data_IF_642419536286
#
_entry.id   IF_642419536286
#
_cell.length_a   1.000
_cell.length_b   1.000
_cell.length_c   1.000
_cell.angle_alpha   90.00
_cell.angle_beta   90.00
_cell.angle_gamma   90.00
#
_symmetry.space_group_name_H-M   'P 1'
#
loop_
_entity.id
_entity.type
_entity.pdbx_description
1 polymer ?
#
# COMPACT_ATOMS: atom_id res chain seq x y z
N UNK A 1 46.69 60.15 7.11
CA UNK A 1 45.72 60.50 6.13
C UNK A 1 45.86 59.09 5.13
N UNK A 2 45.35 58.08 5.00
CA UNK A 2 45.69 57.17 3.98
C UNK A 2 44.21 57.04 3.68
N UNK A 3 43.49 56.78 2.18
CA UNK A 3 42.28 56.65 1.89
C UNK A 3 41.69 55.17 1.98
N UNK A 4 40.42 55.01 1.75
CA UNK A 4 40.21 53.50 1.48
C UNK A 4 39.75 53.08 0.28
N UNK A 5 40.16 52.08 0.06
CA UNK A 5 39.98 51.31 -1.30
C UNK A 5 38.72 50.27 -1.13
N UNK A 6 37.82 50.34 -1.68
CA UNK A 6 36.94 49.85 -1.37
C UNK A 6 36.32 48.49 -2.46
N UNK A 7 36.53 47.57 -2.42
CA UNK A 7 36.84 46.36 -2.97
C UNK A 7 35.55 46.04 -3.09
N UNK A 8 34.85 46.64 -3.54
CA UNK A 8 33.41 45.83 -4.41
C UNK A 8 33.65 44.33 -5.14
N UNK A 9 33.19 43.43 -4.26
CA UNK A 9 33.08 41.82 -4.96
C UNK A 9 31.63 41.82 -5.29
N UNK A 10 31.44 41.89 -6.25
CA UNK A 10 29.94 41.35 -6.81
C UNK A 10 29.83 39.89 -7.22
N UNK A 11 29.59 39.10 -6.21
CA UNK A 11 29.69 37.99 -6.06
C UNK A 11 28.15 37.31 -6.84
N UNK A 12 27.86 37.15 -8.20
CA UNK A 12 27.31 36.57 -8.87
C UNK A 12 26.23 35.48 -7.75
N UNK A 13 24.58 36.21 -7.50
CA UNK A 13 23.56 35.24 -7.20
C UNK A 13 23.21 34.28 -8.36
N UNK A 14 23.60 32.79 -8.65
CA UNK A 14 23.54 31.75 -9.79
C UNK A 14 22.03 31.49 -8.87
N UNK A 15 20.60 31.64 -9.31
CA UNK A 15 19.49 31.36 -8.97
C UNK A 15 19.82 30.13 -9.82
N UNK A 16 19.89 28.70 -9.28
CA UNK A 16 19.75 27.41 -9.15
C UNK A 16 17.80 27.44 -9.30
N UNK A 17 17.16 26.84 -10.03
CA UNK A 17 15.53 26.42 -9.84
C UNK A 17 15.90 25.38 -9.28
N UNK A 18 15.35 25.26 -8.11
CA UNK A 18 15.78 23.64 -7.39
C UNK A 18 14.03 23.56 -7.41
N UNK A 19 13.92 22.63 -8.68
CA UNK A 19 12.59 21.87 -8.68
C UNK A 19 12.79 20.66 -7.91
N UNK A 20 11.90 21.06 -6.88
CA UNK A 20 11.74 20.14 -5.57
C UNK A 20 10.60 19.37 -6.78
N UNK A 21 11.55 17.96 -7.42
CA UNK A 21 10.45 16.30 -7.66
C UNK A 21 9.55 16.68 -5.87
N UNK A 22 8.24 16.33 -6.42
CA UNK A 22 7.32 15.74 -5.65
C UNK A 22 7.26 14.42 -5.89
N UNK A 23 8.59 13.97 -5.53
CA UNK A 23 8.54 12.41 -4.79
C UNK A 23 7.70 11.96 -3.91
N UNK A 24 6.32 12.10 -3.94
CA UNK A 24 5.66 11.55 -3.21
C UNK A 24 6.28 9.84 -2.68
N UNK A 25 7.06 9.84 -1.55
CA UNK A 25 7.51 8.95 -0.63
C UNK A 25 6.16 7.57 -0.35
N UNK A 26 6.38 6.62 -1.82
CA UNK A 26 5.23 5.43 -1.43
C UNK A 26 6.01 4.89 -0.49
N UNK A 27 5.33 5.06 0.98
CA UNK A 27 5.25 4.29 1.80
C UNK A 27 4.03 3.35 1.42
N UNK A 28 3.78 2.03 1.59
CA UNK A 28 5.08 1.54 1.93
C UNK A 28 3.75 0.15 1.97
N UNK A 29 5.14 -1.26 2.13
CA UNK A 29 3.58 -2.51 2.97
C UNK A 29 3.30 -1.94 3.88
N UNK A 30 2.53 -1.92 4.21
CA UNK A 30 1.53 -1.29 5.38
C UNK A 30 1.17 -2.52 6.31
N UNK A 31 1.30 -2.57 7.77
CA UNK A 31 1.57 -3.53 8.90
C UNK A 31 0.03 -3.66 9.79
N UNK A 32 -1.04 -4.64 9.13
CA UNK A 32 -1.88 -4.47 9.58
C UNK A 32 -1.83 -4.17 11.28
N UNK A 33 -2.79 -3.39 12.07
CA UNK A 33 -2.46 -2.73 13.10
C UNK A 33 -1.46 -1.91 13.57
N UNK A 34 -0.69 -1.64 12.45
CA UNK A 34 0.26 -0.13 12.77
C UNK A 34 -0.50 0.67 11.91
N UNK A 35 -0.43 1.98 12.60
CA UNK A 35 -0.69 3.38 12.05
C UNK A 35 0.44 4.26 12.27
N UNK A 36 0.62 4.84 11.35
CA UNK A 36 1.78 6.00 11.33
C UNK A 36 1.10 7.32 11.34
N UNK A 37 1.73 7.93 12.33
CA UNK A 37 1.18 9.35 12.55
C UNK A 37 2.67 10.92 12.44
N UNK A 38 2.42 11.64 12.02
CA UNK A 38 3.62 12.82 11.79
C UNK A 38 2.78 13.80 11.91
N UNK A 39 3.77 14.37 13.37
CA UNK A 39 3.24 15.51 13.87
C UNK A 39 4.43 16.58 13.77
N UNK A 40 4.44 17.75 12.75
CA UNK A 40 4.87 18.59 12.27
C UNK A 40 4.28 19.94 13.37
N UNK A 41 5.33 21.01 13.78
CA UNK A 41 4.87 22.35 14.56
C UNK A 41 5.50 23.45 13.74
N UNK A 42 5.61 24.24 13.29
CA UNK A 42 6.13 25.40 12.52
C UNK A 42 5.56 27.08 13.44
N UNK A 43 5.90 27.49 13.69
CA UNK A 43 5.50 28.68 14.50
C UNK A 43 4.20 28.54 15.26
N UNK A 44 3.19 29.33 14.58
CA UNK A 44 1.83 29.14 15.68
C UNK A 44 1.14 27.45 14.86
N UNK A 45 1.38 27.01 13.50
CA UNK A 45 0.57 25.93 13.11
C UNK A 45 1.24 24.43 13.48
N UNK A 46 0.00 23.39 13.91
CA UNK A 46 0.30 22.15 14.17
C UNK A 46 -0.39 21.24 12.98
N UNK A 47 0.49 20.62 12.01
CA UNK A 47 0.27 19.67 11.43
C UNK A 47 0.24 18.18 11.66
N UNK A 48 -0.53 17.37 11.84
CA UNK A 48 -0.76 16.14 11.99
C UNK A 48 -1.27 15.50 10.79
N UNK A 49 -0.38 14.27 10.28
CA UNK A 49 -0.98 13.45 9.16
C UNK A 49 -0.51 11.95 9.92
N UNK A 50 -1.84 11.39 9.30
CA UNK A 50 -2.14 9.56 9.76
C UNK A 50 -2.14 9.23 8.59
N UNK A 51 -1.13 8.05 8.52
CA UNK A 51 -1.80 6.99 7.63
C UNK A 51 -1.97 5.80 8.33
N UNK A 52 -2.98 4.96 7.99
CA UNK A 52 -3.39 3.97 8.78
C UNK A 52 -4.24 2.90 7.62
N UNK A 53 -3.95 1.53 7.27
CA UNK A 53 -4.17 0.38 6.47
C UNK A 53 -5.78 0.31 7.01
N UNK A 54 -6.33 0.24 5.87
CA UNK A 54 -8.21 0.15 5.78
C UNK A 54 -8.88 -1.27 6.83
N UNK A 55 -7.94 -2.07 7.13
CA UNK A 55 -8.60 -2.89 8.17
C UNK A 55 -8.21 -2.43 9.49
N UNK A 56 -7.30 -1.27 9.77
CA UNK A 56 -7.25 -0.72 11.00
C UNK A 56 -8.72 0.38 11.34
N UNK A 57 -9.25 0.90 10.03
CA UNK A 57 -9.87 1.66 10.11
C UNK A 57 -11.39 1.31 10.21
N UNK A 58 -11.55 0.46 8.96
CA UNK A 58 -12.91 0.03 8.32
C UNK A 58 -13.07 -1.43 9.05
N UNK A 59 -12.13 -2.62 8.56
CA UNK A 59 -11.95 -3.51 9.26
C UNK A 59 -11.82 -4.79 7.83
N UNK A 60 -11.45 -3.75 6.74
CA UNK A 60 -11.50 -4.35 5.50
C UNK A 60 -9.98 -3.95 4.83
N UNK A 61 -9.84 -4.38 3.67
CA UNK A 61 -8.29 -3.91 2.94
C UNK A 61 -9.09 -3.34 1.47
N UNK A 62 -10.68 -4.01 1.19
CA UNK A 62 -10.96 -3.59 -0.38
C UNK A 62 -12.20 -2.61 -0.52
N UNK A 63 -12.68 -1.68 -1.65
CA UNK A 63 -13.65 -1.16 -1.67
C UNK A 63 -14.98 -1.67 -0.82
N UNK A 64 -15.81 -0.44 -0.10
CA UNK A 64 -16.75 -1.23 0.22
C UNK A 64 -17.74 -1.81 -0.95
N UNK A 65 -18.29 -3.13 -0.44
CA UNK A 65 -18.82 -3.96 -1.71
C UNK A 65 -20.55 -4.28 -1.31
N UNK A 66 -20.62 -4.33 -0.01
CA UNK A 66 -21.99 -4.37 0.63
C UNK A 66 -22.30 -3.05 1.11
N UNK A 67 -23.95 -3.38 1.36
CA UNK A 67 -24.64 -2.20 2.26
C UNK A 67 -23.99 -1.88 3.67
N UNK A 68 -23.73 -3.59 4.18
CA UNK A 68 -22.92 -2.98 5.81
C UNK A 68 -21.78 -2.46 5.75
N UNK A 69 -20.56 -2.63 4.67
CA UNK A 69 -19.27 -1.91 4.58
C UNK A 69 -19.65 -0.67 4.07
N UNK A 70 -20.32 -0.32 3.39
CA UNK A 70 -20.30 0.99 3.13
C UNK A 70 -21.05 1.69 4.34
N UNK A 71 -22.05 1.22 5.50
CA UNK A 71 -22.05 1.74 6.69
C UNK A 71 -21.63 2.20 7.40
N UNK A 72 -20.21 1.16 7.22
CA UNK A 72 -19.22 1.21 8.42
C UNK A 72 -18.29 2.30 7.50
N UNK A 73 -17.70 2.24 6.46
CA UNK A 73 -17.17 3.13 5.76
C UNK A 73 -17.43 4.48 6.40
N UNK A 74 -19.02 4.95 5.98
CA UNK A 74 -19.42 6.52 6.24
C UNK A 74 -19.31 6.50 7.56
N UNK A 75 -19.46 5.57 8.80
CA UNK A 75 -18.95 5.83 10.01
C UNK A 75 -18.15 6.58 10.02
N UNK A 76 -16.89 5.77 9.61
CA UNK A 76 -15.35 6.03 10.03
C UNK A 76 -14.86 7.53 9.32
N UNK A 77 -15.74 7.61 8.35
CA UNK A 77 -15.31 8.85 7.52
C UNK A 77 -15.78 9.80 8.65
N UNK A 78 -17.24 9.84 8.56
CA UNK A 78 -17.64 10.88 9.87
C UNK A 78 -16.73 10.76 10.49
N UNK A 79 -16.41 9.33 11.22
CA UNK A 79 -15.48 9.69 12.73
C UNK A 79 -14.23 10.82 12.32
N UNK A 80 -13.44 10.62 11.13
CA UNK A 80 -12.37 11.05 11.07
C UNK A 80 -12.17 12.39 10.84
N UNK A 81 -13.45 12.97 9.92
CA UNK A 81 -13.78 14.43 9.86
C UNK A 81 -14.22 14.84 11.56
N UNK A 82 -14.34 14.42 12.41
CA UNK A 82 -14.36 14.71 14.17
C UNK A 82 -12.91 14.97 14.42
N UNK A 83 -11.79 15.54 14.18
CA UNK A 83 -10.13 15.88 14.63
C UNK A 83 -10.27 16.49 15.97
N UNK A 84 -11.17 16.68 16.83
CA UNK A 84 -11.18 17.37 17.69
C UNK A 84 -11.62 16.24 18.77
N UNK A 85 -12.35 15.09 18.52
CA UNK A 85 -12.74 13.48 18.78
C UNK A 85 -11.48 12.27 19.29
N UNK A 86 -10.50 12.68 17.90
CA UNK A 86 -9.69 11.76 17.69
C UNK A 86 -8.31 12.72 18.44
N UNK A 87 -7.88 13.61 17.97
CA UNK A 87 -7.00 14.45 18.69
C UNK A 87 -7.11 15.53 19.37
N UNK A 88 -6.01 15.93 21.28
CA UNK A 88 -6.80 16.42 21.90
C UNK A 88 -5.14 17.10 22.31
N UNK A 89 -4.73 18.34 22.13
CA UNK A 89 -3.69 19.19 23.03
C UNK A 89 -3.82 19.52 24.25
N UNK A 90 -2.60 19.96 24.45
CA UNK A 90 -3.02 20.89 26.05
C UNK A 90 -3.97 22.38 25.70
N UNK A 91 -4.54 22.14 26.82
CA UNK A 91 -5.24 23.32 26.57
C UNK A 91 -4.77 24.72 26.62
N UNK A 92 -3.49 25.22 26.90
CA UNK A 92 -3.05 26.03 27.32
C UNK A 92 -2.26 26.61 25.90
N UNK A 93 -2.06 25.76 24.98
CA UNK A 93 -1.45 26.63 23.56
C UNK A 93 -2.74 27.04 22.94
N UNK A 94 -3.89 26.82 23.02
CA UNK A 94 -5.03 27.34 22.40
C UNK A 94 -5.13 27.07 20.81
N UNK A 95 -5.11 25.85 20.65
CA UNK A 95 -5.36 25.59 19.55
C UNK A 95 -6.44 25.56 18.68
N UNK A 96 -6.42 25.58 17.65
CA UNK A 96 -8.38 25.11 16.89
C UNK A 96 -7.93 24.52 15.73
N UNK A 97 -9.23 23.64 14.92
CA UNK A 97 -8.79 23.29 14.00
C UNK A 97 -9.15 24.68 12.57
N UNK A 98 -8.44 24.46 11.52
CA UNK A 98 -8.39 25.48 10.46
C UNK A 98 -9.38 24.39 9.27
N UNK A 99 -8.32 23.34 9.34
CA UNK A 99 -8.06 22.16 8.43
C UNK A 99 -8.41 20.91 8.28
N UNK A 100 -9.03 19.47 8.08
CA UNK A 100 -9.28 18.59 7.91
C UNK A 100 -9.85 17.81 6.70
N UNK A 101 -8.48 16.93 5.87
CA UNK A 101 -8.26 16.13 4.80
C UNK A 101 -8.58 14.91 5.01
N UNK A 102 -8.96 13.83 4.46
CA UNK A 102 -9.32 12.31 4.41
C UNK A 102 -9.41 11.75 3.01
N UNK A 103 -7.94 11.52 2.49
CA UNK A 103 -7.80 10.63 1.39
C UNK A 103 -7.98 9.67 1.70
N UNK A 104 -8.45 8.49 0.52
CA UNK A 104 -7.95 6.93 0.12
C UNK A 104 -6.92 6.96 -0.45
N UNK A 105 -6.28 6.41 -0.50
CA UNK A 105 -5.00 5.66 -1.22
C UNK A 105 -5.25 4.30 -1.72
N UNK A 106 -5.36 4.14 -2.57
CA UNK A 106 -5.60 2.78 -3.34
C UNK A 106 -4.05 2.47 -3.77
N UNK A 107 -3.39 1.13 -3.65
CA UNK A 107 -2.28 0.89 -4.28
C UNK A 107 -3.01 -0.11 -5.17
N UNK A 108 -2.86 0.06 -6.67
CA UNK A 108 -2.72 -0.70 -7.45
C UNK A 108 -1.04 -1.28 -7.78
N UNK A 109 -0.68 -2.46 -7.92
CA UNK A 109 0.18 -2.60 -8.33
C UNK A 109 0.02 -2.36 -10.07
N UNK A 110 0.60 -1.38 -10.54
CA UNK A 110 0.89 -1.32 -11.23
C UNK A 110 1.47 -2.27 -12.05
N UNK A 111 0.92 -3.81 -12.82
CA UNK A 111 1.33 -4.46 -13.88
C UNK A 111 1.74 -3.47 -14.66
N UNK A 112 2.86 -3.13 -15.12
CA UNK A 112 2.87 -1.93 -16.65
C UNK A 112 1.95 -2.92 -17.40
N UNK A 113 0.85 -2.58 -17.82
CA UNK A 113 0.45 -2.57 -19.19
C UNK A 113 1.45 -2.46 -20.33
N UNK A 114 2.58 -3.28 -20.79
CA UNK A 114 3.29 -3.23 -21.61
C UNK A 114 1.74 -3.64 -22.69
N UNK A 115 1.38 -2.50 -23.45
CA UNK A 115 1.22 -2.19 -24.15
C UNK A 115 1.38 -2.64 -25.43
N UNK A 116 1.01 -4.70 -25.39
CA UNK A 116 1.09 -5.50 -26.53
C UNK A 116 0.40 -5.15 -28.00
N UNK A 117 1.45 -4.16 -28.49
CA UNK A 117 1.29 -3.76 -29.76
C UNK A 117 0.93 -5.23 -30.76
N UNK A 118 0.09 -5.43 -31.39
CA UNK A 118 0.26 -7.00 -32.32
C UNK A 118 0.96 -6.22 -33.26
N UNK A 119 1.92 -6.93 -33.20
CA UNK A 119 3.16 -6.67 -34.46
C UNK A 119 2.61 -8.05 -35.09
N UNK A 120 2.10 -7.72 -36.13
CA UNK A 120 2.02 -8.94 -36.95
C UNK A 120 2.94 -8.51 -38.47
N UNK A 121 3.90 -9.56 -38.36
CA UNK A 121 4.93 -9.28 -39.52
C UNK A 121 5.73 -11.12 -40.00
N UNK A 122 5.39 -11.54 -40.31
CA UNK A 122 5.93 -12.55 -41.89
C UNK A 122 6.94 -13.61 -41.22
N UNK A 123 6.49 -14.76 -42.06
CA UNK A 123 7.22 -15.96 -42.00
C UNK A 123 8.68 -16.40 -41.65
N UNK A 124 8.41 -17.73 -41.11
CA UNK A 124 9.08 -18.84 -42.32
C UNK A 124 8.46 -20.17 -41.93
N UNK A 125 8.45 -21.02 -43.14
CA UNK A 125 7.88 -22.27 -43.23
C UNK A 125 8.47 -23.15 -42.27
N UNK A 126 7.45 -23.85 -42.65
CA UNK A 126 7.56 -26.05 -43.32
C UNK A 126 6.52 -26.44 -43.26
N UNK A 127 6.17 -26.76 -44.58
CA UNK A 127 5.53 -28.21 -45.82
C UNK A 127 5.03 -29.24 -44.38
N UNK A 128 3.97 -29.87 -45.43
CA UNK A 128 3.33 -31.32 -45.37
C UNK A 128 2.57 -31.83 -43.60
N UNK A 129 0.82 -32.36 -44.18
CA UNK A 129 0.48 -32.75 -45.54
C UNK A 129 -0.84 -33.30 -45.21
N UNK A 130 -2.09 -33.30 -46.39
CA UNK A 130 -3.26 -33.68 -46.11
C UNK A 130 -3.57 -34.80 -45.27
N UNK A 131 -4.60 -35.13 -44.96
CA UNK A 131 -5.39 -35.83 -44.33
C UNK A 131 -7.21 -35.27 -44.18
N UNK A 132 -7.60 -35.51 -45.39
CA UNK A 132 -8.96 -35.13 -45.15
C UNK A 132 -9.83 -36.26 -45.25
N UNK A 133 -11.30 -36.18 -44.02
CA UNK A 133 -11.95 -37.66 -44.29
C UNK A 133 -12.90 -36.25 -42.75
N UNK A 134 -14.22 -35.92 -43.70
CA UNK A 134 -15.47 -36.44 -43.53
C UNK A 134 -16.20 -36.91 -42.44
N UNK A 135 -16.92 -36.38 -41.81
CA UNK A 135 -18.66 -37.39 -41.88
C UNK A 135 -18.67 -38.27 -40.43
N UNK A 136 -19.53 -38.27 -39.11
CA UNK A 136 -20.98 -38.53 -39.32
C UNK A 136 -21.31 -39.35 -38.57
N UNK A 137 -22.40 -38.95 -37.55
CA UNK A 137 -23.03 -40.27 -37.07
C UNK A 137 -22.71 -41.43 -36.10
N UNK A 138 -23.50 -41.63 -34.49
CA UNK A 138 -24.32 -42.44 -34.60
C UNK A 138 -23.58 -44.00 -33.76
N UNK A 139 -24.23 -43.85 -32.36
CA UNK A 139 -24.31 -45.19 -31.46
C UNK A 139 -23.90 -45.88 -30.78
N UNK A 140 -23.54 -45.43 -29.81
CA UNK A 140 -22.67 -46.85 -28.81
C UNK A 140 -24.23 -47.44 -27.93
N UNK A 141 -24.21 -48.52 -28.86
CA UNK A 141 -24.76 -49.36 -28.17
C UNK A 141 -23.95 -50.79 -27.95
N UNK A 142 -24.26 -51.65 -26.34
CA UNK A 142 -23.37 -52.34 -25.75
C UNK A 142 -22.67 -53.46 -26.68
N UNK A 143 -21.54 -54.52 -26.36
CA UNK A 143 -21.83 -55.73 -25.74
C UNK A 143 -20.50 -55.91 -25.25
N UNK A 144 -20.70 -56.78 -23.78
CA UNK A 144 -19.96 -57.26 -23.06
C UNK A 144 -19.09 -58.64 -23.56
N UNK A 145 -18.17 -59.17 -22.88
CA UNK A 145 -17.43 -60.37 -22.94
C UNK A 145 -16.38 -60.55 -24.02
N UNK A 146 -15.07 -61.03 -23.98
CA UNK A 146 -14.79 -62.44 -23.03
C UNK A 146 -13.43 -62.49 -22.97
N UNK A 147 -12.94 -63.21 -22.10
CA UNK A 147 -12.04 -63.75 -21.41
C UNK A 147 -10.77 -64.58 -22.30
N UNK A 148 -9.76 -64.85 -21.73
CA UNK A 148 -8.47 -65.74 -21.90
C UNK A 148 -7.62 -65.51 -22.00
N UNK A 149 -6.07 -65.49 -21.26
CA UNK A 149 -5.24 -66.62 -21.68
C UNK A 149 -3.75 -66.01 -21.39
N UNK A 150 -2.69 -65.98 -20.37
CA UNK A 150 -1.37 -66.88 -20.35
C UNK A 150 -0.06 -65.76 -21.09
N UNK A 151 0.22 -65.82 -20.06
CA UNK A 151 2.04 -65.73 -19.34
C UNK A 151 3.18 -64.68 -20.61
N UNK A 152 3.62 -63.84 -19.91
CA UNK A 152 5.48 -64.26 -19.64
C UNK A 152 6.02 -63.90 -18.79
N UNK A 153 6.34 -64.36 -17.82
CA UNK A 153 7.60 -63.93 -16.92
C UNK A 153 8.78 -63.71 -17.93
N UNK A 154 9.47 -62.47 -17.61
CA UNK A 154 11.09 -62.32 -17.72
C UNK A 154 11.31 -61.41 -16.95
N UNK A 155 12.18 -61.67 -15.72
CA UNK A 155 13.32 -60.55 -15.37
C UNK A 155 14.49 -60.62 -15.92
N UNK A 156 14.87 -59.65 -15.90
CA UNK A 156 16.65 -59.36 -16.39
C UNK A 156 17.12 -57.78 -15.84
N UNK A 157 17.56 -57.46 -14.92
CA UNK A 157 18.31 -56.62 -14.45
C UNK A 157 19.21 -56.09 -15.17
N UNK A 158 19.14 -54.66 -15.71
CA UNK A 158 20.61 -54.19 -15.43
C UNK A 158 20.73 -52.43 -15.56
N UNK A 159 20.56 -51.78 -15.19
CA UNK A 159 21.31 -50.59 -15.30
C UNK A 159 21.42 -49.97 -16.52
N UNK A 160 20.39 -48.52 -16.91
CA UNK A 160 20.92 -47.39 -17.44
C UNK A 160 20.20 -46.18 -17.31
N UNK A 161 20.94 -45.17 -16.92
CA UNK A 161 20.40 -44.01 -16.25
C UNK A 161 20.01 -43.29 -17.25
N UNK A 162 18.96 -42.61 -17.33
CA UNK A 162 18.04 -41.71 -18.36
C UNK A 162 17.43 -40.45 -17.10
N UNK A 163 17.60 -39.62 -16.53
CA UNK A 163 16.76 -38.39 -15.86
C UNK A 163 16.06 -37.92 -16.48
N UNK A 164 14.92 -38.62 -16.68
CA UNK A 164 13.28 -37.75 -17.15
C UNK A 164 12.85 -36.99 -16.22
N UNK A 165 13.53 -35.62 -16.34
CA UNK A 165 12.69 -34.40 -16.06
C UNK A 165 11.30 -35.10 -15.60
N UNK A 166 10.59 -34.85 -14.84
CA UNK A 166 8.78 -34.86 -14.63
C UNK A 166 8.76 -32.87 -14.65
N UNK A 167 8.21 -32.35 -15.54
CA UNK A 167 7.83 -31.49 -15.55
C UNK A 167 6.33 -31.06 -14.85
N UNK A 168 6.69 -31.15 -13.82
CA UNK A 168 5.26 -30.49 -12.62
C UNK A 168 5.33 -29.40 -13.27
N UNK A 169 4.32 -28.96 -14.03
CA UNK A 169 3.49 -27.80 -14.10
C UNK A 169 2.96 -27.52 -13.00
N UNK A 170 3.87 -26.78 -11.54
CA UNK A 170 3.84 -25.84 -10.73
C UNK A 170 3.15 -24.86 -11.20
N UNK A 171 1.70 -24.30 -11.68
CA UNK A 171 1.17 -23.50 -11.46
C UNK A 171 0.81 -22.59 -10.69
N UNK A 172 1.95 -22.04 -10.25
CA UNK A 172 2.04 -20.85 -9.35
C UNK A 172 0.78 -20.08 -9.74
N UNK A 173 -0.04 -19.92 -8.76
CA UNK A 173 -1.22 -18.71 -9.02
C UNK A 173 -0.76 -17.61 -8.70
N UNK A 174 -0.32 -16.87 -9.95
CA UNK A 174 -0.12 -15.23 -9.60
C UNK A 174 -0.99 -15.24 -8.58
N UNK A 175 -0.64 -14.52 -7.51
CA UNK A 175 -1.60 -13.80 -6.54
C UNK A 175 -1.78 -12.84 -7.24
N UNK A 176 -3.22 -12.92 -7.73
CA UNK A 176 -3.94 -11.20 -7.98
C UNK A 176 -3.78 -10.38 -6.33
N UNK A 177 -2.40 -9.82 -5.95
CA UNK A 177 -2.48 -8.69 -5.20
C UNK A 177 -3.29 -7.83 -5.27
N UNK A 178 -4.04 -8.09 -4.22
CA UNK A 178 -5.75 -7.45 -3.88
C UNK A 178 -5.03 -5.61 -3.70
N UNK A 179 -6.13 -4.87 -4.48
CA UNK A 179 -6.10 -3.36 -4.12
C UNK A 179 -6.08 -3.17 -2.24
N UNK A 180 -4.98 -2.76 -1.57
CA UNK A 180 -4.63 -2.60 -0.41
C UNK A 180 -4.98 -1.25 -0.32
N UNK A 181 -6.27 -0.99 0.66
CA UNK A 181 -6.56 0.46 0.59
C UNK A 181 -6.49 0.95 2.05
N UNK A 182 -5.45 2.25 1.95
CA UNK A 182 -5.05 2.79 2.99
C UNK A 182 -5.49 4.31 3.59
N UNK A 183 -5.83 4.96 4.18
CA UNK A 183 -6.33 6.11 4.48
C UNK A 183 -5.05 6.95 4.90
N UNK A 184 -4.94 8.33 4.06
CA UNK A 184 -3.99 9.67 4.51
C UNK A 184 -4.97 10.16 5.20
N UNK A 185 -4.89 10.99 6.21
CA UNK A 185 -5.34 12.05 7.23
C UNK A 185 -5.23 12.86 7.67
N UNK A 186 -4.83 14.43 6.89
CA UNK A 186 -4.28 15.58 7.84
C UNK A 186 -5.33 16.30 8.40
N UNK A 187 -4.92 16.98 9.61
CA UNK A 187 -5.23 18.23 10.45
C UNK A 187 -4.35 19.12 10.72
N UNK A 188 -4.93 19.93 10.77
CA UNK A 188 -4.50 21.52 10.58
C UNK A 188 -4.51 22.13 11.73
N UNK A 189 -3.87 22.64 12.50
CA UNK A 189 -4.31 23.70 13.74
C UNK A 189 -3.77 24.72 14.05
N UNK A 190 -4.12 25.50 14.35
CA UNK A 190 -4.18 27.16 14.25
C UNK A 190 -3.70 27.02 16.07
N UNK A 191 -2.61 27.56 16.37
CA UNK A 191 -2.52 27.73 18.04
C UNK A 191 -1.85 29.31 18.54
N UNK A 192 -2.79 29.72 18.82
CA UNK A 192 -2.17 30.98 19.26
C UNK A 192 -1.38 31.25 20.29
N UNK A 193 -0.46 29.66 21.20
CA UNK A 193 0.21 30.29 22.22
C UNK A 193 0.95 28.84 21.93
N UNK A 194 1.54 28.80 20.30
CA UNK A 194 2.29 27.47 20.00
C UNK A 194 3.59 26.91 21.77
N UNK A 195 3.76 28.37 21.76
CA UNK A 195 4.80 27.61 23.00
C UNK A 195 4.45 27.60 24.12
N UNK A 196 3.09 27.15 24.23
CA UNK A 196 2.78 26.33 25.49
C UNK A 196 1.84 25.23 24.69
N UNK A 197 2.63 24.63 23.86
CA UNK A 197 2.28 23.14 23.10
C UNK A 197 3.57 22.46 24.08
N UNK A 198 2.52 21.14 24.74
CA UNK A 198 3.45 20.63 25.40
C UNK A 198 3.39 18.86 25.45
N UNK A 199 1.83 18.68 24.63
CA UNK A 199 1.64 17.27 25.14
C UNK A 199 0.37 16.89 23.64
N UNK A 200 0.47 16.03 23.60
CA UNK A 200 -0.96 15.56 22.26
C UNK A 200 -1.30 14.08 23.33
N UNK A 201 -2.35 14.06 23.03
CA UNK A 201 -3.14 12.59 23.60
C UNK A 201 -4.54 12.57 22.00
N UNK A 202 -4.14 11.35 21.78
CA UNK A 202 -5.40 10.36 20.99
C UNK A 202 -6.70 9.71 21.77
N UNK A 203 -7.53 9.52 21.32
CA UNK A 203 -8.78 9.12 21.55
C UNK A 203 -8.72 7.59 20.04
N UNK A 204 -7.80 7.46 18.89
CA UNK A 204 -7.64 6.74 17.88
C UNK A 204 -8.16 5.34 18.31
N UNK A 205 -7.19 4.84 19.19
CA UNK A 205 -7.64 3.25 19.68
C UNK A 205 -9.34 2.69 20.64
N UNK A 206 -9.56 4.26 20.75
CA UNK A 206 -11.17 3.55 21.44
C UNK A 206 -12.50 3.77 19.94
N UNK A 207 -12.07 4.54 18.80
CA UNK A 207 -12.64 4.61 17.68
C UNK A 207 -12.35 3.76 16.63
N UNK A 208 -11.12 3.14 16.40
CA UNK A 208 -10.45 2.11 15.68
C UNK A 208 -9.43 1.13 16.21
N UNK A 209 -10.20 0.03 17.00
CA UNK A 209 -10.44 -0.90 18.15
C UNK A 209 -9.18 -1.44 17.19
N UNK A 210 -9.09 -2.18 15.49
CA UNK A 210 -8.19 -2.95 15.14
C UNK A 210 -6.80 -2.55 15.23
N UNK A 211 -6.72 -1.01 15.37
CA UNK A 211 -5.23 -0.44 15.77
C UNK A 211 -4.37 -1.29 16.78
N UNK A 212 -3.41 -1.71 17.13
CA UNK A 212 -2.93 -2.33 17.97
C UNK A 212 -1.44 -1.46 18.36
N UNK A 213 -0.97 -0.56 17.31
CA UNK A 213 0.58 0.57 17.88
C UNK A 213 -0.55 1.73 17.00
N UNK A 214 0.54 3.01 17.47
CA UNK A 214 0.61 3.89 16.41
C UNK A 214 2.29 4.55 16.40
N UNK A 215 2.73 4.12 15.56
CA UNK A 215 4.45 4.56 15.26
C UNK A 215 4.22 6.16 15.12
N UNK A 216 4.60 7.01 16.00
CA UNK A 216 4.85 8.49 15.86
C UNK A 216 5.96 9.05 16.09
N UNK A 217 5.77 10.16 14.85
CA UNK A 217 7.28 10.78 14.42
C UNK A 217 6.54 12.62 15.04
N UNK A 218 7.60 12.68 15.32
CA UNK A 218 7.58 14.37 16.36
C UNK A 218 8.67 15.02 15.19
N UNK A 219 8.09 16.17 15.08
CA UNK A 219 8.99 17.47 14.41
C UNK A 219 8.47 18.62 14.76
N UNK A 220 9.54 19.38 16.22
CA UNK A 220 8.96 20.64 16.81
C UNK A 220 10.17 21.65 16.76
N UNK A 221 9.61 22.86 16.75
CA UNK A 221 10.90 23.53 17.00
C UNK A 221 11.65 23.54 17.91
N UNK A 222 11.27 22.59 18.91
CA UNK A 222 12.19 22.25 20.36
C UNK A 222 12.62 20.80 20.22
N UNK A 223 12.09 19.97 20.11
CA UNK A 223 11.84 18.38 19.56
C UNK A 223 11.83 17.44 18.52
N UNK A 224 12.63 16.74 17.57
CA UNK A 224 12.57 15.77 17.23
C UNK A 224 12.54 14.57 18.05
N UNK A 225 11.94 13.27 17.76
CA UNK A 225 11.78 12.40 18.01
C UNK A 225 11.08 11.31 17.49
N UNK A 226 10.97 9.94 17.54
CA UNK A 226 9.98 8.90 17.19
C UNK A 226 9.98 8.04 18.65
N UNK A 227 8.35 7.92 18.99
CA UNK A 227 7.56 6.96 19.83
C UNK A 227 6.33 6.17 19.07
N UNK A 228 6.41 5.31 20.40
CA UNK A 228 4.93 4.18 20.12
C UNK A 228 4.11 4.58 20.91
N UNK A 229 3.23 4.73 20.51
CA UNK A 229 1.25 4.18 21.02
C UNK A 229 0.89 3.53 21.45
N UNK A 230 0.25 2.83 22.11
CA UNK A 230 -0.46 1.45 22.71
C UNK A 230 -1.88 2.15 23.01
N UNK A 231 -3.05 1.31 23.03
CA UNK A 231 -4.25 1.64 24.07
C UNK A 231 -3.68 2.28 25.44
N UNK A 232 -2.72 1.41 26.09
CA UNK A 232 -2.68 1.84 27.57
C UNK A 232 -1.39 3.41 27.45
N UNK A 233 -1.05 3.60 26.72
CA UNK A 233 -0.17 4.92 26.75
C UNK A 233 -0.47 5.74 25.05
N UNK A 234 -1.67 6.52 25.01
CA UNK A 234 -1.86 6.93 24.15
C UNK A 234 -1.79 8.46 23.84
N UNK A 235 -0.23 8.44 24.55
CA UNK A 235 0.12 10.19 24.87
C UNK A 235 1.80 10.61 24.28
N UNK A 236 1.90 11.83 23.90
CA UNK A 236 3.39 12.16 23.51
C UNK A 236 3.16 13.83 24.13
N UNK A 237 4.34 13.86 24.25
CA UNK A 237 5.07 14.89 24.94
C UNK A 237 5.75 15.68 23.54
N UNK A 238 5.35 16.93 23.09
CA UNK A 238 5.31 18.03 22.07
C UNK A 238 6.49 18.94 22.36
#
# INVERSE_FOLDING_TARGET
MLKPYHIAVLAGLAVTSVQAEESFRQHEAHVHGVVEMNIAQDANELLIEITAPGADVVGFEHKPQSTQEHQVFDRAMARLKQADSIISVNKDALCKISHSEIHQTTHHHDHDEDEHEHHDEGEHHHDHDDHDSDHDKTAHRDHEHHDEGEHHDHDHDTEMNHEEHEHEHEHEHEHEHGEHNAYSIQYHYECQNADNLKQLSTQWFTHFPNTHRIQVNIFTDKRQSSKELTPEKHQVAL
#
